data_IF_661964232524
#
_entry.id   IF_661964232524
#
_cell.length_a   1.000
_cell.length_b   1.000
_cell.length_c   1.000
_cell.angle_alpha   90.00
_cell.angle_beta   90.00
_cell.angle_gamma   90.00
#
_symmetry.space_group_name_H-M   'P 1'
#
loop_
_entity.id
_entity.type
_entity.pdbx_description
1 polymer ?
#
# COMPACT_ATOMS: atom_id res chain seq x y z
N UNK A 1 8.74 -86.44 -27.69
CA UNK A 1 7.76 -86.48 -26.47
C UNK A 1 7.32 -85.21 -26.28
N UNK A 2 6.01 -84.89 -25.41
CA UNK A 2 5.63 -83.50 -24.79
C UNK A 2 5.80 -83.78 -23.27
N UNK A 3 4.82 -83.30 -22.50
CA UNK A 3 4.35 -81.81 -22.60
C UNK A 3 5.66 -80.29 -22.01
N UNK A 4 5.13 -79.10 -21.56
CA UNK A 4 3.92 -78.60 -21.31
C UNK A 4 4.16 -76.72 -21.16
N UNK A 5 3.30 -75.73 -21.67
CA UNK A 5 2.23 -75.28 -21.69
C UNK A 5 1.58 -75.66 -20.26
N UNK A 6 0.89 -73.65 -19.84
CA UNK A 6 0.81 -72.84 -20.23
C UNK A 6 1.09 -71.63 -19.25
N UNK A 7 1.11 -70.36 -19.25
CA UNK A 7 -0.25 -69.00 -20.00
C UNK A 7 0.15 -67.88 -19.49
N UNK A 8 -0.20 -66.64 -19.94
CA UNK A 8 -0.78 -66.42 -21.50
C UNK A 8 -1.95 -65.10 -21.08
N UNK A 9 -1.75 -64.07 -21.38
CA UNK A 9 -2.82 -62.93 -21.71
C UNK A 9 -3.89 -63.31 -22.59
N UNK A 10 -4.79 -62.10 -22.64
CA UNK A 10 -5.14 -61.14 -23.35
C UNK A 10 -5.73 -59.89 -22.98
N UNK A 11 -6.80 -59.06 -23.52
CA UNK A 11 -6.81 -57.85 -23.50
C UNK A 11 -7.71 -56.99 -23.63
N UNK A 12 -7.31 -55.59 -23.58
CA UNK A 12 -8.75 -54.53 -24.23
C UNK A 12 -10.57 -54.43 -24.00
N UNK A 13 -10.95 -53.02 -23.89
CA UNK A 13 -12.15 -52.92 -24.32
C UNK A 13 -12.37 -50.99 -23.95
N UNK A 14 -13.64 -50.43 -24.96
CA UNK A 14 -13.73 -49.61 -25.15
C UNK A 14 -14.68 -49.23 -25.01
N UNK A 15 -14.79 -47.56 -24.95
CA UNK A 15 -15.92 -46.37 -24.87
C UNK A 15 -17.47 -46.86 -25.33
N UNK A 16 -17.99 -45.93 -24.27
CA UNK A 16 -19.46 -45.59 -24.77
C UNK A 16 -20.16 -44.23 -23.62
N UNK A 17 -21.29 -43.92 -23.33
CA UNK A 17 -21.59 -42.66 -23.28
C UNK A 17 -22.91 -42.86 -22.11
N UNK A 18 -22.92 -41.58 -21.46
CA UNK A 18 -23.90 -41.16 -20.30
C UNK A 18 -25.74 -41.71 -20.45
N UNK A 19 -26.57 -42.14 -19.75
CA UNK A 19 -27.37 -40.89 -19.86
C UNK A 19 -27.59 -40.96 -17.63
N UNK A 20 -29.02 -39.84 -17.38
CA UNK A 20 -28.43 -39.56 -16.10
C UNK A 20 -30.24 -39.30 -15.70
N UNK A 21 -31.04 -39.23 -15.07
CA UNK A 21 -32.19 -39.35 -14.48
C UNK A 21 -32.04 -39.26 -12.38
N UNK A 22 -32.82 -37.82 -12.40
CA UNK A 22 -33.28 -37.68 -10.89
C UNK A 22 -33.81 -38.28 -9.56
N UNK A 23 -33.86 -37.29 -8.70
CA UNK A 23 -35.22 -37.48 -7.22
C UNK A 23 -35.87 -38.64 -6.93
N UNK A 24 -36.35 -39.02 -5.87
CA UNK A 24 -36.33 -38.35 -4.64
C UNK A 24 -36.24 -38.73 -2.93
N UNK A 25 -37.20 -38.62 -2.10
CA UNK A 25 -38.29 -37.91 -1.49
C UNK A 25 -37.59 -38.32 -0.08
N UNK A 26 -38.84 -36.65 0.95
CA UNK A 26 -38.90 -36.64 2.40
C UNK A 26 -38.98 -37.81 3.04
N UNK A 27 -38.77 -37.12 4.38
CA UNK A 27 -39.46 -37.55 5.63
C UNK A 27 -39.89 -36.05 6.61
N UNK A 28 -41.11 -35.74 7.57
CA UNK A 28 -40.90 -34.69 8.06
C UNK A 28 -41.65 -35.33 9.22
N UNK A 29 -41.85 -34.70 10.41
CA UNK A 29 -42.35 -34.54 11.70
C UNK A 29 -43.18 -33.06 12.04
N UNK A 30 -44.24 -33.23 12.62
CA UNK A 30 -45.07 -31.78 13.10
C UNK A 30 -45.19 -32.55 14.50
N UNK A 31 -45.19 -31.19 15.35
CA UNK A 31 -45.27 -31.23 16.98
C UNK A 31 -46.42 -29.81 17.35
N UNK A 32 -47.44 -29.87 17.42
CA UNK A 32 -48.26 -28.78 17.83
C UNK A 32 -48.09 -28.40 19.32
N UNK A 33 -47.48 -27.36 19.57
CA UNK A 33 -47.66 -26.92 21.54
C UNK A 33 -48.61 -25.56 21.23
N UNK A 34 -49.61 -25.36 22.38
CA UNK A 34 -50.51 -24.49 22.65
C UNK A 34 -49.93 -23.46 23.08
N UNK A 35 -50.23 -22.26 22.57
CA UNK A 35 -49.81 -20.91 22.80
C UNK A 35 -50.17 -20.07 23.79
N UNK A 36 -49.58 -19.55 25.15
CA UNK A 36 -50.44 -18.74 26.09
C UNK A 36 -49.37 -17.56 25.90
N UNK A 37 -50.02 -16.13 25.96
CA UNK A 37 -49.68 -15.32 25.58
C UNK A 37 -48.75 -14.46 26.27
N UNK A 38 -47.02 -14.69 26.42
CA UNK A 38 -45.97 -14.50 27.14
C UNK A 38 -46.12 -12.72 26.92
N UNK A 39 -46.01 -11.35 27.81
CA UNK A 39 -45.95 -10.03 27.61
C UNK A 39 -44.63 -10.03 27.16
N UNK A 40 -44.42 -9.36 25.60
CA UNK A 40 -43.24 -9.32 24.73
C UNK A 40 -42.40 -8.27 25.87
N UNK A 41 -41.32 -8.69 26.40
CA UNK A 41 -40.12 -8.09 26.93
C UNK A 41 -39.25 -7.36 25.72
N UNK A 42 -39.23 -5.83 26.00
CA UNK A 42 -37.62 -5.82 24.85
C UNK A 42 -36.60 -6.45 24.59
N UNK A 43 -36.15 -6.97 23.53
CA UNK A 43 -34.65 -7.81 23.53
C UNK A 43 -33.69 -6.89 24.23
N UNK A 44 -32.74 -7.03 24.92
CA UNK A 44 -31.78 -7.14 25.83
C UNK A 44 -30.58 -6.69 24.59
N UNK A 45 -29.95 -5.57 24.71
CA UNK A 45 -29.05 -5.16 23.66
C UNK A 45 -28.34 -6.11 22.99
N UNK A 46 -28.15 -6.51 21.83
CA UNK A 46 -27.09 -7.63 21.54
C UNK A 46 -26.02 -6.89 22.00
N UNK A 47 -24.72 -7.97 22.82
CA UNK A 47 -23.46 -7.36 23.26
C UNK A 47 -22.67 -7.63 21.85
N UNK A 48 -22.03 -6.31 22.01
CA UNK A 48 -21.12 -5.92 20.74
C UNK A 48 -19.82 -7.10 20.28
N UNK A 49 -19.71 -7.40 19.28
CA UNK A 49 -19.25 -8.71 19.41
C UNK A 49 -17.62 -8.26 19.42
N UNK A 50 -16.82 -9.15 20.50
CA UNK A 50 -15.56 -8.96 21.08
C UNK A 50 -14.49 -8.49 20.09
N UNK A 51 -13.95 -7.38 20.44
CA UNK A 51 -12.87 -6.52 19.71
C UNK A 51 -11.62 -8.25 19.57
N UNK A 52 -11.60 -7.84 18.19
CA UNK A 52 -10.39 -8.70 17.50
C UNK A 52 -8.56 -7.99 18.83
N UNK A 53 -8.06 -9.66 18.88
CA UNK A 53 -7.00 -9.24 19.74
C UNK A 53 -5.94 -9.09 18.47
N UNK A 54 -4.46 -8.50 18.94
CA UNK A 54 -3.63 -8.30 17.77
C UNK A 54 -3.00 -9.56 17.55
N UNK A 55 -2.92 -9.73 15.96
CA UNK A 55 -2.76 -10.96 15.45
C UNK A 55 -3.75 -12.24 15.28
N UNK A 56 -4.98 -11.59 16.17
CA UNK A 56 -6.12 -12.68 15.04
C UNK A 56 -6.15 -12.30 13.52
N UNK A 57 -6.02 -13.64 12.42
CA UNK A 57 -6.53 -13.59 11.61
C UNK A 57 -7.52 -13.71 10.64
N UNK A 58 -7.87 -13.08 9.78
CA UNK A 58 -9.37 -13.49 8.89
C UNK A 58 -8.95 -13.92 7.67
N UNK A 59 -9.02 -15.08 7.55
CA UNK A 59 -8.67 -15.25 5.45
C UNK A 59 -9.99 -15.22 4.92
N UNK A 60 -9.95 -14.63 3.76
CA UNK A 60 -11.25 -14.54 2.49
C UNK A 60 -10.93 -15.56 1.28
N UNK A 61 -11.35 -17.02 1.48
CA UNK A 61 -11.63 -17.23 0.17
C UNK A 61 -11.61 -16.68 -1.11
N UNK A 62 -10.77 -17.14 -2.17
CA UNK A 62 -11.08 -16.18 -3.17
C UNK A 62 -12.19 -17.54 -4.44
N UNK A 63 -13.23 -16.39 -5.23
CA UNK A 63 -14.35 -17.15 -5.61
C UNK A 63 -14.19 -18.05 -6.75
N UNK A 64 -12.74 -17.56 -7.38
CA UNK A 64 -12.24 -18.84 -8.56
C UNK A 64 -11.14 -19.90 -7.60
N UNK A 65 -10.78 -20.66 -8.22
CA UNK A 65 -9.99 -21.20 -7.63
C UNK A 65 -8.47 -21.61 -8.62
N UNK A 66 -7.51 -21.79 -8.02
CA UNK A 66 -5.77 -21.76 -9.05
C UNK A 66 -5.51 -20.29 -9.33
N UNK A 67 -6.35 -19.78 -8.60
CA UNK A 67 -6.28 -17.75 -8.91
C UNK A 67 -4.68 -17.51 -8.53
N UNK A 68 -3.59 -18.06 -7.64
CA UNK A 68 -2.83 -17.62 -7.32
C UNK A 68 -2.22 -16.32 -7.00
N UNK A 69 -2.88 -15.34 -5.88
CA UNK A 69 -2.95 -14.17 -5.46
C UNK A 69 -1.41 -13.81 -5.35
N UNK A 70 -1.23 -12.58 -6.26
CA UNK A 70 0.14 -12.10 -6.12
C UNK A 70 0.33 -10.78 -5.63
N UNK A 71 1.16 -9.58 -5.79
CA UNK A 71 1.30 -8.40 -5.28
C UNK A 71 -0.28 -7.52 -5.07
N UNK A 72 -0.17 -7.21 -3.61
CA UNK A 72 -1.80 -6.03 -3.04
C UNK A 72 -1.48 -5.23 -2.71
N UNK A 73 -2.31 -4.44 -2.89
CA UNK A 73 -2.20 -2.61 -2.89
C UNK A 73 -3.24 -1.99 -2.30
N UNK A 74 -3.27 -0.81 -1.93
CA UNK A 74 -4.12 0.00 -1.36
C UNK A 74 -5.19 0.94 -2.48
N UNK A 75 -6.14 0.87 -3.05
CA UNK A 75 -6.23 1.72 -3.96
C UNK A 75 -7.29 3.11 -3.48
N UNK A 76 -7.25 3.71 -4.51
CA UNK A 76 -7.91 5.42 -4.15
C UNK A 76 -9.01 5.01 -3.96
N UNK A 77 -10.24 4.03 -3.61
CA UNK A 77 -11.41 4.03 -3.44
C UNK A 77 -11.53 3.47 -1.77
N UNK A 78 -10.20 3.20 -0.97
CA UNK A 78 -10.46 2.79 -0.18
C UNK A 78 -10.36 0.91 0.27
N UNK A 79 -10.30 0.25 -0.54
CA UNK A 79 -10.02 -1.12 -0.91
C UNK A 79 -8.89 -1.10 -1.53
N UNK A 80 -8.85 -3.11 -0.69
CA UNK A 80 -7.57 -3.42 -1.27
C UNK A 80 -7.51 -4.48 -3.01
N UNK A 81 -6.54 -4.05 -3.70
CA UNK A 81 -6.15 -4.65 -4.85
C UNK A 81 -5.46 -5.33 -5.02
N UNK A 82 -5.49 -6.74 -5.82
CA UNK A 82 -4.29 -7.51 -6.08
C UNK A 82 -4.58 -8.26 -7.52
N UNK A 83 -3.07 -9.12 -7.73
CA UNK A 83 -3.16 -9.36 -9.10
C UNK A 83 -3.62 -10.92 -8.66
N UNK A 84 -4.05 -11.92 -9.85
CA UNK A 84 -4.82 -13.52 -9.97
C UNK A 84 -4.02 -13.75 -10.78
N UNK A 85 -2.76 -14.42 -10.53
CA UNK A 85 -1.56 -14.54 -11.42
C UNK A 85 -1.77 -15.70 -12.36
N UNK A 86 -2.55 -16.95 -11.49
CA UNK A 86 -3.05 -18.09 -12.27
C UNK A 86 -4.28 -18.21 -13.24
N UNK A 87 -4.97 -17.03 -13.27
CA UNK A 87 -6.48 -17.03 -14.13
C UNK A 87 -6.56 -15.85 -14.73
N UNK A 88 -5.06 -14.93 -14.89
CA UNK A 88 -4.99 -13.49 -15.92
C UNK A 88 -6.53 -13.09 -15.15
N UNK A 89 -6.47 -12.46 -14.11
CA UNK A 89 -7.23 -11.03 -13.59
C UNK A 89 -6.42 -9.94 -12.65
N UNK A 90 -7.12 -9.27 -12.47
CA UNK A 90 -7.16 -8.12 -11.42
C UNK A 90 -8.18 -8.33 -10.12
N UNK A 91 -7.80 -8.48 -9.45
CA UNK A 91 -8.93 -8.86 -8.24
C UNK A 91 -8.92 -7.49 -7.09
N UNK A 92 -10.18 -7.36 -6.23
CA UNK A 92 -10.44 -6.03 -5.39
C UNK A 92 -11.28 -6.99 -4.13
N UNK A 93 -10.65 -6.44 -2.97
CA UNK A 93 -11.29 -7.22 -1.62
C UNK A 93 -11.76 -5.37 -0.89
N UNK A 94 -13.27 -5.27 -0.83
CA UNK A 94 -12.69 -4.30 0.70
C UNK A 94 -12.89 -4.59 1.88
N UNK A 95 -12.17 -3.58 2.70
CA UNK A 95 -11.99 -3.42 4.35
C UNK A 95 -12.96 -4.71 4.83
N UNK A 96 -14.31 -5.14 4.89
CA UNK A 96 -15.20 -5.80 5.05
C UNK A 96 -15.36 -7.64 4.26
N UNK A 97 -14.11 -7.77 3.82
CA UNK A 97 -13.92 -8.95 3.01
C UNK A 97 -14.69 -9.09 2.02
N UNK A 98 -15.98 -8.00 1.13
CA UNK A 98 -16.20 -8.47 -0.12
C UNK A 98 -15.35 -7.98 -1.76
N UNK A 99 -15.17 -9.26 -1.81
CA UNK A 99 -14.51 -9.18 -3.13
C UNK A 99 -15.07 -9.15 -4.32
N UNK A 100 -14.23 -9.20 -5.71
CA UNK A 100 -14.93 -8.29 -7.35
C UNK A 100 -13.45 -8.78 -7.78
N UNK A 101 -13.50 -9.69 -8.57
CA UNK A 101 -12.68 -9.99 -9.52
C UNK A 101 -12.83 -9.11 -11.25
N UNK A 102 -12.04 -9.01 -12.04
CA UNK A 102 -11.54 -8.37 -13.25
C UNK A 102 -11.10 -9.18 -14.20
N UNK A 103 -11.77 -9.33 -15.36
CA UNK A 103 -11.42 -10.23 -16.11
C UNK A 103 -9.89 -9.35 -17.10
N UNK A 104 -8.91 -9.93 -17.06
CA UNK A 104 -8.17 -9.44 -18.45
C UNK A 104 -8.42 -9.54 -20.05
N UNK A 105 -8.17 -8.68 -20.96
CA UNK A 105 -9.10 -8.82 -21.97
C UNK A 105 -8.28 -9.35 -23.17
N UNK A 106 -7.82 -10.57 -23.30
CA UNK A 106 -7.23 -11.76 -23.84
C UNK A 106 -6.84 -12.69 -23.04
N UNK A 107 -6.05 -13.87 -23.85
CA UNK A 107 -5.25 -15.04 -23.42
C UNK A 107 -4.02 -15.11 -23.06
N UNK A 108 -3.19 -14.07 -23.39
CA UNK A 108 -2.06 -13.75 -23.59
C UNK A 108 -1.71 -13.03 -22.32
N UNK A 109 -1.75 -13.32 -20.77
CA UNK A 109 -2.01 -12.07 -20.07
C UNK A 109 -1.52 -13.14 -18.74
N UNK A 110 -0.17 -12.85 -18.12
CA UNK A 110 -0.25 -13.26 -16.71
C UNK A 110 0.30 -11.86 -15.75
N UNK A 111 -1.04 -10.95 -15.00
CA UNK A 111 -0.36 -9.92 -14.51
C UNK A 111 0.25 -10.66 -13.09
N UNK A 112 1.08 -9.56 -12.89
CA UNK A 112 2.17 -10.04 -11.39
C UNK A 112 2.18 -8.85 -10.44
N UNK A 113 3.06 -7.43 -10.50
CA UNK A 113 3.18 -6.39 -9.20
C UNK A 113 1.70 -5.61 -9.43
N UNK A 114 1.44 -4.65 -8.58
CA UNK A 114 0.13 -3.67 -8.57
C UNK A 114 0.48 -2.56 -7.63
N UNK A 115 0.19 -1.10 -8.39
CA UNK A 115 0.02 -0.29 -7.48
C UNK A 115 -1.09 1.10 -7.71
N UNK A 116 -1.64 1.69 -6.26
CA UNK A 116 -2.05 2.79 -7.35
C UNK A 116 -1.48 3.68 -7.43
N UNK A 117 -1.62 4.23 -8.76
CA UNK A 117 -1.57 5.40 -9.23
C UNK A 117 -1.74 6.57 -9.29
N UNK A 118 -0.98 7.76 -9.24
CA UNK A 118 -1.51 9.00 -8.96
C UNK A 118 -3.06 9.88 -10.47
N UNK A 119 -3.11 9.09 -10.51
CA UNK A 119 -4.36 9.24 -11.33
C UNK A 119 -5.64 8.82 -11.17
N UNK A 120 -5.41 8.31 -9.85
CA UNK A 120 -6.16 7.47 -9.28
C UNK A 120 -6.82 6.27 -9.56
N UNK A 121 -6.26 5.84 -10.58
CA UNK A 121 -6.18 4.10 -11.40
C UNK A 121 -5.70 3.26 -10.24
N UNK A 122 -5.50 1.67 -10.30
CA UNK A 122 -4.58 1.07 -10.06
C UNK A 122 -3.72 0.36 -11.46
N UNK A 123 -2.24 0.42 -10.88
CA UNK A 123 -1.49 0.20 -12.37
C UNK A 123 -1.16 -0.93 -11.94
N UNK A 124 -0.66 -2.03 -13.03
CA UNK A 124 0.27 -3.67 -12.57
C UNK A 124 1.11 -3.68 -13.96
N UNK A 125 1.97 -4.45 -13.46
CA UNK A 125 2.83 -5.31 -14.47
C UNK A 125 2.10 -6.09 -15.54
N UNK A 126 2.27 -6.70 -16.34
CA UNK A 126 1.93 -8.05 -17.07
C UNK A 126 2.74 -8.88 -17.86
N UNK A 127 3.75 -9.66 -17.38
CA UNK A 127 4.76 -10.44 -17.58
C UNK A 127 5.00 -10.65 -19.24
N UNK A 128 4.05 -10.83 -19.58
CA UNK A 128 3.90 -10.74 -21.36
C UNK A 128 3.93 -9.28 -21.59
N UNK A 129 5.23 -8.47 -20.85
CA UNK A 129 5.72 -7.54 -21.70
C UNK A 129 4.72 -6.22 -22.07
N UNK A 130 3.66 -5.93 -21.02
CA UNK A 130 2.77 -4.99 -20.80
C UNK A 130 2.84 -3.88 -19.44
N UNK A 131 2.45 -2.99 -19.51
CA UNK A 131 1.66 -2.15 -17.80
C UNK A 131 0.82 -1.77 -18.31
N UNK A 132 0.18 -2.44 -17.40
CA UNK A 132 -1.46 -2.56 -17.15
C UNK A 132 -2.44 -1.15 -16.59
N UNK A 133 -3.37 -0.63 -16.42
CA UNK A 133 -4.01 -0.11 -15.22
C UNK A 133 -5.47 -0.34 -15.84
N UNK A 134 -6.22 0.43 -14.25
CA UNK A 134 -7.61 0.05 -14.23
C UNK A 134 -8.06 0.72 -13.16
N UNK A 135 -9.24 1.26 -13.98
CA UNK A 135 -10.03 1.87 -13.12
C UNK A 135 -11.18 1.07 -12.05
N UNK A 136 -10.95 1.97 -10.85
CA UNK A 136 -12.17 1.67 -9.74
C UNK A 136 -13.78 1.36 -10.12
N UNK A 137 -13.95 1.37 -11.59
CA UNK A 137 -15.22 0.92 -11.77
C UNK A 137 -14.85 -0.38 -13.00
N UNK A 138 -13.80 -1.08 -13.29
CA UNK A 138 -13.15 -1.68 -13.86
C UNK A 138 -13.11 -1.81 -15.38
N UNK A 139 -12.46 -0.45 -16.18
CA UNK A 139 -12.18 -0.13 -17.21
C UNK A 139 -10.94 -0.12 -17.14
N UNK A 140 -9.98 -1.14 -18.13
CA UNK A 140 -9.19 -1.84 -18.51
C UNK A 140 -8.15 -0.89 -19.25
N UNK A 141 -6.93 -0.41 -19.69
CA UNK A 141 -5.87 0.12 -20.74
C UNK A 141 -4.67 -0.21 -20.27
N UNK A 142 -4.10 -0.76 -21.81
CA UNK A 142 -2.62 -1.60 -21.29
C UNK A 142 -1.44 -0.64 -22.36
N UNK A 143 -0.55 -1.03 -22.08
CA UNK A 143 0.66 -0.44 -22.61
C UNK A 143 1.62 -1.26 -23.53
N UNK A 144 2.35 -1.96 -24.47
CA UNK A 144 3.08 -2.39 -24.70
C UNK A 144 4.69 -2.32 -24.42
N UNK A 145 5.38 -2.54 -24.32
CA UNK A 145 6.74 -2.31 -23.68
C UNK A 145 7.70 -2.28 -25.47
N UNK A 146 8.66 -1.39 -25.42
CA UNK A 146 9.97 -1.95 -26.46
C UNK A 146 10.23 -3.16 -26.92
N UNK A 147 10.53 -3.22 -27.77
CA UNK A 147 10.50 -4.68 -28.59
C UNK A 147 12.37 -5.15 -27.94
N UNK A 148 12.89 -4.33 -27.14
CA UNK A 148 14.38 -4.99 -26.87
C UNK A 148 14.12 -4.38 -25.26
N UNK A 149 13.02 -4.49 -24.22
CA UNK A 149 12.86 -4.40 -23.41
C UNK A 149 13.02 -5.89 -22.43
N UNK A 150 13.01 -5.75 -21.08
CA UNK A 150 12.99 -6.99 -20.10
C UNK A 150 11.65 -7.27 -20.13
N UNK A 151 11.25 -7.84 -18.89
CA UNK A 151 9.60 -8.43 -18.24
C UNK A 151 9.69 -7.58 -17.53
N UNK A 152 8.32 -7.00 -17.29
CA UNK A 152 8.46 -5.73 -15.94
C UNK A 152 7.89 -6.99 -15.04
N UNK A 153 8.19 -6.47 -13.77
CA UNK A 153 8.34 -7.41 -12.69
C UNK A 153 7.38 -6.66 -11.24
N UNK A 154 8.03 -5.80 -10.61
CA UNK A 154 7.44 -4.73 -9.50
C UNK A 154 6.84 -3.89 -10.29
N UNK A 155 6.26 -2.72 -9.31
CA UNK A 155 5.40 -1.08 -9.97
C UNK A 155 4.97 -0.65 -8.93
N UNK A 156 6.00 0.56 -8.67
CA UNK A 156 5.20 1.49 -7.90
C UNK A 156 5.20 3.15 -8.36
N UNK A 157 4.20 3.53 -7.51
CA UNK A 157 4.80 5.47 -8.13
C UNK A 157 5.42 6.02 -7.28
N UNK A 158 5.99 6.52 -8.36
CA UNK A 158 7.59 7.54 -8.27
C UNK A 158 6.92 9.15 -7.53
N UNK A 159 7.76 9.55 -7.13
CA UNK A 159 7.61 10.69 -6.72
C UNK A 159 7.51 12.23 -7.34
N UNK A 160 7.63 11.90 -8.96
CA UNK A 160 7.74 12.55 -10.19
C UNK A 160 6.25 12.59 -10.72
N UNK A 161 5.28 11.97 -10.27
CA UNK A 161 3.64 11.56 -10.83
C UNK A 161 3.95 10.52 -11.85
N UNK A 162 5.14 9.39 -12.14
CA UNK A 162 4.83 8.61 -13.45
C UNK A 162 4.64 7.18 -12.29
N UNK A 163 4.58 6.17 -13.26
CA UNK A 163 5.09 5.11 -12.31
C UNK A 163 6.13 4.12 -13.31
N UNK A 164 6.95 3.90 -11.35
CA UNK A 164 8.36 3.25 -11.84
C UNK A 164 8.16 1.25 -11.96
N UNK A 165 8.55 0.85 -12.86
CA UNK A 165 8.99 -0.53 -12.66
C UNK A 165 10.39 -1.65 -12.50
N UNK A 166 10.62 -2.51 -12.16
CA UNK A 166 11.87 -3.51 -12.09
C UNK A 166 11.40 -4.61 -13.93
N UNK A 167 12.88 -4.63 -14.04
CA UNK A 167 12.51 -5.48 -16.00
C UNK A 167 13.75 -6.89 -15.34
N UNK A 168 12.75 -8.11 -15.32
CA UNK A 168 13.75 -9.06 -14.68
C UNK A 168 12.73 -10.14 -15.90
N UNK A 169 13.87 -11.04 -16.88
CA UNK A 169 14.56 -10.74 -16.92
C UNK A 169 15.21 -9.10 -17.92
N UNK A 170 15.93 -8.70 -18.01
CA UNK A 170 16.29 -7.11 -18.44
C UNK A 170 17.45 -6.37 -18.08
N UNK A 171 17.88 -6.62 -16.62
CA UNK A 171 18.88 -5.20 -15.89
C UNK A 171 18.38 -3.99 -16.05
N UNK A 172 16.97 -3.79 -16.05
CA UNK A 172 16.47 -1.92 -16.24
C UNK A 172 15.28 -1.68 -14.91
N UNK A 173 15.82 -0.49 -14.97
CA UNK A 173 14.58 -0.22 -13.75
C UNK A 173 13.63 1.06 -15.20
N UNK A 174 12.84 0.30 -15.35
CA UNK A 174 11.63 1.04 -16.05
C UNK A 174 10.61 2.58 -15.51
N UNK A 175 10.24 2.85 -16.87
CA UNK A 175 9.24 4.52 -16.02
C UNK A 175 8.15 4.56 -17.34
N UNK A 176 7.09 4.21 -17.05
CA UNK A 176 5.73 5.27 -17.53
C UNK A 176 5.16 6.61 -17.02
N UNK A 177 5.12 7.27 -18.23
CA UNK A 177 3.76 7.77 -17.44
C UNK A 177 2.47 8.20 -17.69
N UNK A 178 1.93 8.52 -16.66
CA UNK A 178 0.09 7.96 -16.82
C UNK A 178 -0.47 8.31 -18.00
N UNK A 179 0.14 8.78 -19.42
CA UNK A 179 -0.08 9.13 -20.64
C UNK A 179 0.58 8.16 -21.53
N UNK A 180 1.35 6.71 -20.76
CA UNK A 180 1.62 5.76 -21.53
C UNK A 180 3.19 5.85 -22.24
N UNK A 181 3.69 6.89 -22.18
CA UNK A 181 5.07 7.27 -22.37
C UNK A 181 6.04 6.42 -21.21
N UNK A 182 6.59 5.70 -22.05
CA UNK A 182 7.61 4.85 -21.38
C UNK A 182 9.12 5.40 -21.32
N UNK A 183 10.26 5.03 -20.74
CA UNK A 183 11.27 5.36 -20.48
C UNK A 183 12.16 4.45 -19.93
N UNK A 184 13.55 4.16 -20.11
CA UNK A 184 14.38 2.89 -19.18
C UNK A 184 15.83 3.17 -19.25
N UNK A 185 15.85 2.56 -17.90
CA UNK A 185 17.21 2.95 -17.37
C UNK A 185 18.04 1.13 -17.43
N UNK A 186 19.11 1.26 -17.63
CA UNK A 186 19.74 -0.13 -17.51
C UNK A 186 20.79 0.08 -16.21
N UNK A 187 20.83 -1.27 -15.56
CA UNK A 187 21.69 -1.48 -14.58
C UNK A 187 22.80 -0.97 -14.63
N UNK A 188 24.12 -0.77 -13.93
CA UNK A 188 25.75 -0.95 -14.08
C UNK A 188 25.84 -2.27 -14.44
N UNK A 189 25.15 -2.99 -13.83
CA UNK A 189 26.02 -4.68 -13.80
C UNK A 189 25.04 -5.77 -14.17
N UNK A 190 25.42 -6.33 -15.18
CA UNK A 190 24.79 -7.42 -15.56
C UNK A 190 24.43 -8.70 -14.93
N UNK A 191 22.84 -9.64 -15.05
CA UNK A 191 23.08 -10.21 -13.76
C UNK A 191 22.26 -9.75 -12.79
N UNK A 192 21.85 -8.99 -12.47
CA UNK A 192 21.30 -8.12 -10.91
C UNK A 192 20.43 -8.76 -10.72
N UNK A 193 18.96 -8.93 -11.84
CA UNK A 193 17.67 -9.47 -11.51
C UNK A 193 16.97 -8.42 -10.51
N UNK A 194 16.56 -7.41 -10.93
CA UNK A 194 15.86 -6.44 -10.35
C UNK A 194 14.37 -7.04 -9.86
N UNK A 195 14.34 -7.33 -8.67
CA UNK A 195 12.95 -7.43 -8.24
C UNK A 195 11.80 -6.80 -7.75
N UNK A 196 11.87 -5.99 -6.52
CA UNK A 196 10.75 -5.09 -6.10
C UNK A 196 11.86 -3.82 -5.83
N UNK A 197 10.57 -2.54 -6.05
CA UNK A 197 10.72 -1.59 -5.99
C UNK A 197 9.91 -0.63 -5.00
N UNK A 198 10.68 0.53 -4.35
CA UNK A 198 9.55 1.77 -3.42
C UNK A 198 10.33 2.83 -3.95
N UNK A 199 9.07 3.69 -3.58
CA UNK A 199 9.42 4.96 -3.52
C UNK A 199 9.78 5.58 -2.01
N UNK A 200 10.65 6.52 -1.78
CA UNK A 200 11.15 6.66 -0.05
C UNK A 200 10.55 8.30 -0.61
N UNK A 201 10.12 8.79 0.55
CA UNK A 201 10.24 10.33 1.24
C UNK A 201 11.58 11.19 0.99
N UNK A 202 12.36 10.67 0.50
CA UNK A 202 14.03 11.50 0.48
C UNK A 202 13.73 11.61 -1.04
N UNK A 203 12.70 11.13 -1.93
CA UNK A 203 12.47 11.84 -3.33
C UNK A 203 12.99 10.99 -3.80
N UNK A 204 13.28 9.53 -3.98
CA UNK A 204 13.93 8.44 -5.12
C UNK A 204 13.51 7.79 -4.81
N UNK A 205 13.84 6.62 -5.31
CA UNK A 205 13.22 5.01 -5.95
C UNK A 205 14.63 4.21 -4.91
N UNK A 206 14.54 2.98 -4.38
CA UNK A 206 14.89 2.18 -3.77
C UNK A 206 14.46 1.07 -4.51
N UNK A 207 15.47 -0.10 -4.80
CA UNK A 207 15.21 -1.44 -5.46
C UNK A 207 15.78 -2.38 -4.98
N UNK A 208 15.64 -4.12 -4.86
CA UNK A 208 16.83 -4.90 -4.65
C UNK A 208 17.06 -6.23 -6.17
N UNK A 209 18.06 -6.43 -5.94
CA UNK A 209 18.95 -6.86 -7.61
C UNK A 209 19.12 -8.50 -6.66
N UNK A 210 18.25 -9.09 -6.92
CA UNK A 210 17.96 -10.41 -6.06
C UNK A 210 19.21 -11.49 -6.76
N UNK A 211 19.50 -11.62 -7.89
CA UNK A 211 20.61 -12.20 -8.57
C UNK A 211 21.58 -11.57 -8.01
N UNK A 212 22.07 -10.14 -8.30
CA UNK A 212 22.90 -8.74 -7.82
C UNK A 212 23.67 -9.11 -6.53
N UNK A 213 23.03 -9.68 -5.75
CA UNK A 213 23.00 -9.25 -4.33
C UNK A 213 23.06 -7.96 -3.58
N UNK A 214 22.67 -7.02 -3.70
CA UNK A 214 22.71 -5.42 -4.03
C UNK A 214 21.46 -5.01 -3.30
N UNK A 215 21.37 -4.01 -2.68
CA UNK A 215 19.91 -2.84 -2.83
C UNK A 215 20.55 -1.68 -3.66
N UNK A 216 20.05 -1.16 -4.99
CA UNK A 216 19.70 -0.19 -5.88
C UNK A 216 18.89 1.18 -5.27
N UNK A 217 19.56 2.54 -5.69
CA UNK A 217 18.85 3.41 -5.61
C UNK A 217 18.84 4.21 -7.22
N UNK A 218 17.81 4.65 -7.61
CA UNK A 218 17.53 5.61 -8.96
C UNK A 218 16.82 7.15 -8.44
N UNK A 219 17.47 7.92 -8.78
CA UNK A 219 16.76 9.10 -9.09
C UNK A 219 15.83 9.46 -9.89
N UNK A 220 15.06 10.44 -9.85
CA UNK A 220 14.29 10.39 -10.57
C UNK A 220 14.44 10.86 -12.11
N UNK A 221 15.89 11.21 -12.44
CA UNK A 221 16.38 11.65 -13.84
C UNK A 221 17.23 10.63 -14.07
N UNK A 222 17.50 9.43 -13.31
CA UNK A 222 17.51 8.08 -14.27
C UNK A 222 19.32 7.53 -13.98
N UNK A 223 19.76 8.67 -12.74
CA UNK A 223 20.95 8.37 -11.97
C UNK A 223 20.93 7.14 -11.09
N UNK A 224 21.36 6.03 -11.11
CA UNK A 224 21.20 5.13 -10.61
C UNK A 224 22.88 4.79 -9.44
N UNK A 225 22.79 4.07 -8.43
CA UNK A 225 23.90 4.14 -7.28
C UNK A 225 23.36 2.45 -6.33
N UNK A 226 24.39 1.86 -6.74
CA UNK A 226 24.26 0.26 -5.94
C UNK A 226 24.95 0.36 -4.77
N UNK A 227 24.31 -0.41 -3.78
CA UNK A 227 24.83 -0.75 -2.39
C UNK A 227 25.14 -2.75 -2.62
N UNK A 228 25.98 -3.26 -2.45
CA UNK A 228 26.29 -4.13 -2.57
C UNK A 228 26.16 -5.58 -0.67
N UNK A 229 25.30 -6.36 -0.21
CA UNK A 229 25.32 -6.73 1.04
C UNK A 229 26.32 -7.32 1.50
N UNK A 230 26.88 -7.20 2.45
CA UNK A 230 27.74 -7.63 3.19
C UNK A 230 27.86 -9.32 3.50
N UNK A 231 26.67 -9.63 3.09
CA UNK A 231 26.82 -11.55 3.25
C UNK A 231 26.49 -11.68 1.92
N UNK A 232 27.22 -12.94 1.31
CA UNK A 232 26.77 -13.43 -0.12
C UNK A 232 25.78 -14.24 0.22
N UNK A 233 25.41 -14.33 -1.61
CA UNK A 233 24.31 -15.10 -1.32
C UNK A 233 22.74 -14.94 -0.60
N UNK A 234 22.65 -13.63 -0.20
CA UNK A 234 21.21 -13.28 0.61
C UNK A 234 20.02 -13.39 0.30
N UNK A 235 19.78 -13.05 -1.10
CA UNK A 235 18.34 -12.98 -2.67
C UNK A 235 17.65 -12.23 -1.96
N UNK A 236 17.88 -10.69 -1.50
CA UNK A 236 16.90 -9.43 -1.75
C UNK A 236 16.03 -9.81 -2.38
N UNK A 237 14.55 -9.25 -1.95
CA UNK A 237 13.57 -9.96 -2.14
C UNK A 237 12.68 -8.67 -2.20
N UNK A 238 11.76 -8.32 -1.05
CA UNK A 238 10.60 -7.22 -1.18
C UNK A 238 11.53 -6.10 -0.60
N UNK A 239 11.14 -5.06 -0.72
CA UNK A 239 11.45 -3.94 -0.11
C UNK A 239 10.34 -2.67 0.29
N UNK A 240 10.50 -2.12 1.40
CA UNK A 240 9.67 -1.23 1.78
C UNK A 240 10.57 -0.25 2.03
N UNK A 241 10.01 1.23 2.34
CA UNK A 241 10.09 2.35 3.20
C UNK A 241 9.52 2.34 4.71
N UNK A 242 10.87 2.14 5.81
CA UNK A 242 10.67 2.10 6.87
C UNK A 242 9.98 3.41 7.77
N UNK A 243 9.38 2.93 9.06
CA UNK A 243 8.94 4.15 9.76
C UNK A 243 10.14 5.10 10.69
N UNK A 244 10.89 4.29 10.28
CA UNK A 244 12.63 5.28 10.87
C UNK A 244 13.48 6.33 10.01
N UNK A 245 12.51 5.83 8.68
CA UNK A 245 13.02 7.10 7.80
C UNK A 245 14.17 6.22 7.04
N UNK A 246 14.45 4.71 7.27
CA UNK A 246 15.22 3.59 6.66
C UNK A 246 14.66 3.46 5.09
N UNK A 247 14.92 2.23 4.67
CA UNK A 247 14.73 1.47 4.00
C UNK A 247 14.90 -0.02 4.52
N UNK A 248 13.68 -1.06 4.13
CA UNK A 248 13.92 -2.30 4.67
C UNK A 248 13.62 -3.41 3.93
N UNK A 249 14.02 -4.87 3.78
CA UNK A 249 14.20 -5.99 2.87
C UNK A 249 14.38 -6.67 3.24
N UNK A 250 13.79 -8.22 2.64
CA UNK A 250 13.58 -9.44 3.18
C UNK A 250 14.95 -9.96 2.22
N UNK A 251 15.40 -11.14 3.25
CA UNK A 251 16.54 -11.56 2.36
C UNK A 251 16.56 -13.22 2.55
N UNK A 252 15.47 -13.72 1.15
CA UNK A 252 14.66 -14.64 0.91
C UNK A 252 15.66 -15.86 1.19
N UNK A 253 17.24 -15.85 0.69
CA UNK A 253 17.69 -16.98 0.61
C UNK A 253 18.35 -17.21 1.56
N UNK A 254 18.11 -16.21 2.75
CA UNK A 254 19.38 -16.63 3.68
C UNK A 254 19.04 -16.17 5.34
N UNK A 255 16.94 -16.32 5.38
CA UNK A 255 16.74 -15.97 6.67
C UNK A 255 16.96 -14.73 7.62
N UNK A 256 16.43 -13.65 6.79
CA UNK A 256 16.73 -12.38 7.69
C UNK A 256 16.06 -11.40 7.00
N UNK A 257 15.90 -10.54 7.72
CA UNK A 257 15.64 -9.00 7.60
C UNK A 257 16.59 -8.29 7.02
N UNK A 258 16.96 -7.34 6.06
CA UNK A 258 18.04 -6.26 5.83
C UNK A 258 17.31 -4.73 6.11
N UNK A 259 18.33 -4.23 6.31
CA UNK A 259 17.75 -2.67 6.80
C UNK A 259 19.07 -1.50 6.07
N UNK A 260 18.69 -0.42 5.25
CA UNK A 260 19.73 0.25 4.64
C UNK A 260 19.07 1.55 4.87
N UNK A 261 20.29 2.28 5.32
CA UNK A 261 20.02 3.70 5.80
C UNK A 261 20.26 4.71 4.70
N UNK A 262 19.71 5.84 4.19
CA UNK A 262 19.55 6.63 2.79
C UNK A 262 21.16 6.90 2.63
N UNK A 263 22.26 6.79 3.43
CA UNK A 263 23.73 6.93 3.46
C UNK A 263 24.20 5.52 2.60
N UNK A 264 23.59 4.56 2.65
CA UNK A 264 24.39 3.61 2.33
C UNK A 264 24.71 2.08 3.57
N UNK A 265 25.03 2.68 4.76
CA UNK A 265 24.86 1.58 5.81
C UNK A 265 23.79 0.52 5.79
N UNK A 266 24.24 -0.55 5.55
CA UNK A 266 23.27 -1.65 5.74
C UNK A 266 23.23 -2.43 7.12
N UNK A 267 21.94 -3.04 7.83
CA UNK A 267 22.10 -3.87 8.69
C UNK A 267 21.23 -5.16 8.60
N UNK A 268 21.42 -6.08 8.75
CA UNK A 268 20.93 -6.85 8.75
C UNK A 268 20.33 -7.71 10.16
N UNK A 269 19.35 -8.61 10.00
CA UNK A 269 18.73 -8.98 11.48
C UNK A 269 18.06 -10.69 10.70
N UNK A 270 19.10 -11.64 11.23
CA UNK A 270 18.59 -12.94 10.98
C UNK A 270 17.09 -13.38 12.14
N UNK A 271 15.81 -13.92 11.03
CA UNK A 271 14.81 -14.13 11.61
C UNK A 271 15.15 -15.59 12.83
N UNK A 272 13.77 -15.09 13.90
CA UNK A 272 13.95 -16.21 14.51
C UNK A 272 13.89 -17.65 14.52
N UNK A 273 14.82 -18.36 15.40
CA UNK A 273 14.35 -19.90 15.36
C UNK A 273 13.08 -20.29 15.11
N UNK A 274 12.79 -21.39 14.00
CA UNK A 274 11.26 -21.32 13.32
C UNK A 274 10.62 -20.90 12.58
N UNK A 275 11.17 -19.45 11.93
CA UNK A 275 10.52 -18.55 10.82
C UNK A 275 11.81 -18.89 10.11
N UNK A 276 11.10 -18.56 8.32
CA UNK A 276 11.52 -19.32 7.31
C UNK A 276 11.14 -18.90 5.99
N UNK A 277 12.00 -18.68 4.58
CA UNK A 277 11.36 -17.96 3.80
C UNK A 277 10.74 -16.46 4.07
N UNK A 278 11.29 -15.28 4.28
CA UNK A 278 10.70 -14.20 4.65
C UNK A 278 10.41 -13.30 2.85
N UNK A 279 9.62 -13.15 2.45
CA UNK A 279 8.65 -12.90 1.09
C UNK A 279 8.47 -11.20 1.10
N UNK A 280 7.54 -10.86 1.14
CA UNK A 280 6.76 -9.69 1.29
C UNK A 280 7.32 -9.01 2.50
N UNK A 281 7.51 -7.64 2.07
CA UNK A 281 7.64 -6.46 3.64
C UNK A 281 7.33 -5.10 3.24
N UNK A 282 6.23 -4.69 4.85
CA UNK A 282 5.54 -3.44 4.31
C UNK A 282 5.77 -3.14 6.19
N UNK A 283 5.66 -1.59 5.92
CA UNK A 283 5.47 -0.90 7.03
C UNK A 283 3.86 -1.02 7.59
N UNK A 284 3.83 -1.07 8.45
CA UNK A 284 2.60 -1.38 9.50
C UNK A 284 2.25 0.23 9.95
N UNK A 285 0.50 0.60 10.59
CA UNK A 285 0.22 1.80 11.04
C UNK A 285 0.85 1.93 12.32
N UNK A 286 0.86 0.78 12.90
CA UNK A 286 1.63 0.25 14.28
C UNK A 286 2.85 1.13 14.26
N UNK A 287 3.54 1.49 12.94
CA UNK A 287 4.80 1.76 13.26
C UNK A 287 6.08 0.81 13.05
N UNK A 288 5.92 -0.27 12.90
CA UNK A 288 6.65 -1.37 13.33
C UNK A 288 6.85 -2.00 11.39
N UNK A 289 7.45 -2.99 11.44
CA UNK A 289 8.04 -3.78 9.96
C UNK A 289 6.92 -5.12 9.61
N UNK A 290 6.33 -5.48 9.06
CA UNK A 290 5.44 -6.77 9.07
C UNK A 290 5.54 -7.68 7.77
N UNK A 291 6.42 -8.64 7.60
CA UNK A 291 6.49 -9.75 6.54
C UNK A 291 6.22 -10.94 6.57
N UNK A 292 5.69 -11.36 5.48
CA UNK A 292 5.61 -13.11 5.23
C UNK A 292 6.68 -14.09 5.70
N UNK A 293 6.37 -14.71 5.87
CA UNK A 293 7.33 -16.18 6.23
C UNK A 293 6.13 -17.35 5.53
N UNK A 294 6.99 -17.17 3.99
CA UNK A 294 6.29 -18.28 3.18
C UNK A 294 6.38 -19.77 3.04
N UNK A 295 7.19 -20.13 3.83
CA UNK A 295 8.01 -21.41 3.89
C UNK A 295 7.63 -21.91 5.28
N UNK A 296 6.93 -21.15 6.41
CA UNK A 296 6.21 -21.85 7.50
C UNK A 296 4.94 -21.09 7.79
N UNK A 297 4.18 -20.63 7.21
CA UNK A 297 2.96 -20.24 7.39
C UNK A 297 2.71 -19.16 8.46
N UNK A 298 2.88 -18.03 8.01
CA UNK A 298 3.53 -17.44 9.06
C UNK A 298 3.21 -15.95 8.92
N UNK A 299 2.83 -14.71 9.54
CA UNK A 299 3.33 -13.41 9.47
C UNK A 299 4.34 -12.54 10.53
N UNK A 300 5.53 -12.32 10.20
CA UNK A 300 6.32 -11.81 11.19
C UNK A 300 6.19 -10.42 11.13
N UNK A 301 6.84 -9.87 12.35
CA UNK A 301 6.59 -8.44 12.61
C UNK A 301 8.35 -8.23 13.43
N UNK A 302 9.02 -7.10 12.79
CA UNK A 302 10.32 -6.36 13.33
C UNK A 302 10.10 -5.05 13.95
N UNK A 303 10.73 -4.32 15.19
CA UNK A 303 10.42 -3.30 15.23
C UNK A 303 11.83 -2.47 14.90
N UNK A 304 11.42 -1.37 14.93
CA UNK A 304 12.74 -0.62 14.17
C UNK A 304 14.12 -0.88 14.58
N UNK A 305 13.75 -1.14 16.05
CA UNK A 305 15.03 -1.66 16.73
C UNK A 305 15.91 -2.96 16.32
N UNK A 306 14.80 -3.66 16.13
CA UNK A 306 15.05 -5.11 15.55
C UNK A 306 14.67 -6.07 16.48
N UNK A 307 13.41 -6.02 17.37
CA UNK A 307 13.07 -6.79 18.24
C UNK A 307 11.73 -7.75 16.82
N UNK A 308 11.81 -8.93 17.06
CA UNK A 308 11.00 -9.76 16.03
C UNK A 308 9.51 -10.25 17.18
N UNK A 309 8.57 -10.68 16.39
CA UNK A 309 7.43 -11.12 16.72
C UNK A 309 6.80 -12.35 16.02
N UNK A 310 6.14 -13.30 16.08
CA UNK A 310 5.30 -13.87 14.60
C UNK A 310 4.12 -14.36 15.03
N UNK A 311 3.09 -14.37 14.15
CA UNK A 311 1.70 -14.77 14.09
C UNK A 311 1.54 -16.28 13.21
N UNK A 312 1.38 -17.00 13.85
CA UNK A 312 1.22 -18.21 12.71
C UNK A 312 0.05 -18.11 11.93
N UNK A 313 -0.39 -18.46 10.90
CA UNK A 313 -1.32 -18.73 10.03
C UNK A 313 -2.15 -19.81 10.27
N UNK A 314 -3.82 -20.05 10.56
CA UNK A 314 -4.79 -20.67 10.91
C UNK A 314 -4.34 -22.13 10.26
N UNK A 315 -4.14 -21.87 8.87
CA UNK A 315 -3.83 -22.99 7.87
C UNK A 315 -2.72 -23.22 7.36
N UNK A 316 -2.15 -24.19 6.64
CA UNK A 316 -0.82 -24.82 6.15
C UNK A 316 -1.13 -24.92 4.77
N UNK A 317 0.01 -25.06 4.51
CA UNK A 317 0.24 -24.65 2.73
C UNK A 317 -0.63 -23.46 2.20
N UNK A 318 -0.75 -22.30 2.89
CA UNK A 318 -0.92 -21.11 2.96
C UNK A 318 -0.35 -20.39 1.88
N UNK A 319 1.11 -20.35 2.31
CA UNK A 319 2.28 -20.02 1.45
C UNK A 319 2.03 -18.55 1.08
N UNK A 320 2.14 -17.75 2.32
CA UNK A 320 1.72 -16.08 2.63
C UNK A 320 3.09 -14.83 1.64
N UNK A 321 2.30 -14.24 0.62
CA UNK A 321 3.30 -13.71 -0.28
C UNK A 321 3.64 -12.40 -0.35
N UNK A 322 2.77 -11.76 -0.90
CA UNK A 322 2.76 -9.85 -0.92
C UNK A 322 1.86 -9.34 0.71
N UNK A 323 2.36 -8.23 1.31
CA UNK A 323 1.85 -7.59 2.40
C UNK A 323 1.57 -6.55 2.17
N UNK A 324 0.69 -5.94 2.61
CA UNK A 324 0.27 -4.27 2.51
C UNK A 324 -0.52 -3.68 3.81
N UNK A 325 -0.47 -2.44 3.82
CA UNK A 325 -1.41 -1.72 4.96
C UNK A 325 -2.73 -1.60 4.62
N UNK A 326 -3.35 -1.85 5.16
CA UNK A 326 -5.11 -1.92 4.86
C UNK A 326 -5.70 -0.46 5.40
N UNK A 327 -6.36 0.17 4.77
CA UNK A 327 -6.86 1.74 4.94
C UNK A 327 -7.93 1.57 6.26
N UNK A 328 -7.98 0.22 6.64
CA UNK A 328 -8.69 0.13 8.18
C UNK A 328 -8.06 -0.13 9.18
N UNK A 329 -6.57 0.15 9.17
CA UNK A 329 -5.72 -0.04 10.40
C UNK A 329 -4.90 -1.31 10.42
N UNK A 330 -5.10 -2.32 9.47
CA UNK A 330 -4.49 -3.55 9.63
C UNK A 330 -3.87 -4.09 8.56
N UNK A 331 -3.16 -5.18 8.40
CA UNK A 331 -1.91 -6.04 7.81
C UNK A 331 -3.18 -7.25 6.70
N UNK A 332 -2.68 -6.92 5.38
CA UNK A 332 -3.83 -7.39 4.83
C UNK A 332 -2.63 -8.28 3.35
N UNK A 333 -2.49 -9.27 3.43
CA UNK A 333 -1.66 -10.68 2.62
C UNK A 333 -2.01 -11.12 1.63
N UNK A 334 -1.54 -11.79 0.89
CA UNK A 334 -1.80 -13.03 -0.26
C UNK A 334 -1.51 -14.05 -0.31
N UNK A 335 -1.84 -14.89 -0.17
CA UNK A 335 -1.85 -16.65 0.51
C UNK A 335 -1.60 -17.06 -1.30
N UNK A 336 -1.02 -17.68 -1.74
CA UNK A 336 -0.54 -18.04 -2.95
C UNK A 336 -0.77 -19.58 -3.20
N UNK A 337 -0.63 -20.21 -1.80
CA UNK A 337 -1.03 -21.54 -2.07
C UNK A 337 -2.32 -21.90 -1.35
N UNK A 338 -3.25 -20.74 -1.06
CA UNK A 338 -4.19 -20.82 -0.10
C UNK A 338 -5.60 -20.55 -0.79
N UNK A 339 -5.41 -19.92 -2.19
CA UNK A 339 -6.34 -19.18 -2.91
C UNK A 339 -6.95 -17.97 -1.78
N UNK A 340 -6.22 -17.13 -1.53
CA UNK A 340 -6.71 -16.41 -0.21
C UNK A 340 -6.42 -15.56 0.31
N UNK A 341 -6.97 -14.50 0.32
CA UNK A 341 -6.22 -12.88 0.84
C UNK A 341 -6.61 -13.08 3.03
N UNK A 342 -5.58 -12.77 3.30
CA UNK A 342 -5.25 -12.70 5.12
C UNK A 342 -5.69 -11.24 5.30
N UNK A 343 -6.14 -10.87 6.29
CA UNK A 343 -6.75 -10.01 6.92
C UNK A 343 -5.57 -9.91 8.67
N UNK A 344 -4.80 -9.56 9.02
CA UNK A 344 -3.93 -9.61 10.22
C UNK A 344 -4.71 -8.41 11.12
N UNK A 345 -5.23 -8.35 12.13
CA UNK A 345 -5.78 -7.88 13.26
C UNK A 345 -4.43 -6.84 14.02
N UNK A 346 -5.02 -5.37 14.08
CA UNK A 346 -4.16 -4.77 15.02
C UNK A 346 -4.43 -3.73 15.85
N UNK A 347 -3.84 -4.00 17.16
CA UNK A 347 -4.19 -2.57 17.90
C UNK A 347 -3.44 -1.18 17.76
N UNK A 348 -3.01 -0.84 16.34
CA UNK A 348 -2.84 0.38 16.19
C UNK A 348 -3.98 1.43 16.97
N UNK A 349 -5.10 0.94 17.58
CA UNK A 349 -5.77 1.90 18.42
C UNK A 349 -6.57 2.62 17.30
N UNK A 350 -8.00 3.31 17.52
CA UNK A 350 -8.52 3.83 16.41
C UNK A 350 -7.73 5.04 15.28
N UNK A 351 -8.16 5.15 14.14
CA UNK A 351 -7.05 5.96 13.34
C UNK A 351 -6.63 7.10 13.37
N UNK A 352 -5.05 7.57 13.12
CA UNK A 352 -4.52 8.95 14.00
C UNK A 352 -3.62 9.05 12.73
N UNK A 353 -4.04 10.69 12.71
CA UNK A 353 -3.31 11.70 11.77
C UNK A 353 -1.54 12.16 12.51
N UNK A 354 -0.80 12.25 11.95
CA UNK A 354 -0.16 13.84 12.58
C UNK A 354 -0.09 14.20 11.46
N UNK A 355 -0.61 15.49 11.66
CA UNK A 355 -0.69 16.45 10.83
C UNK A 355 0.17 17.50 11.20
N UNK A 356 0.76 18.48 10.20
CA UNK A 356 1.90 19.65 10.65
C UNK A 356 1.47 21.10 9.84
N UNK A 357 1.74 21.97 10.24
CA UNK A 357 1.55 23.22 9.55
C UNK A 357 3.27 23.96 9.64
N UNK A 358 3.06 23.99 8.29
CA UNK A 358 4.71 25.31 8.08
C UNK A 358 3.61 26.63 7.66
N UNK A 359 4.03 27.64 8.31
CA UNK A 359 3.53 28.96 8.20
C UNK A 359 5.06 30.10 7.00
N UNK A 360 4.78 30.12 6.19
CA UNK A 360 5.98 31.12 5.51
C UNK A 360 5.55 32.32 5.20
N UNK A 361 6.51 33.29 5.25
CA UNK A 361 6.24 34.74 4.79
C UNK A 361 7.49 35.68 4.67
N UNK A 362 7.54 36.64 3.98
CA UNK A 362 8.69 37.66 3.91
C UNK A 362 8.99 37.96 5.27
N UNK A 363 10.44 37.95 5.80
CA UNK A 363 11.00 38.54 7.14
C UNK A 363 10.26 40.05 7.30
N UNK A 364 10.31 40.81 6.06
CA UNK A 364 10.12 41.99 5.83
C UNK A 364 9.72 42.60 4.89
N UNK A 365 8.93 44.09 5.01
CA UNK A 365 8.10 44.45 3.96
C UNK A 365 8.05 45.74 3.95
N UNK A 366 7.83 46.40 3.10
CA UNK A 366 7.21 47.90 3.21
C UNK A 366 6.06 48.61 3.46
N UNK A 367 5.45 49.18 4.64
CA UNK A 367 3.96 49.71 5.14
C UNK A 367 3.72 49.79 3.54
N UNK A 368 2.10 49.32 3.34
CA UNK A 368 1.37 49.70 1.90
C UNK A 368 1.72 48.60 0.85
N UNK A 369 2.79 47.69 1.04
CA UNK A 369 3.16 46.83 0.29
C UNK A 369 2.15 45.64 0.13
N UNK A 370 2.16 45.04 -1.02
CA UNK A 370 1.19 43.25 -1.11
C UNK A 370 2.60 42.42 -0.48
N UNK A 371 1.80 41.35 0.02
CA UNK A 371 2.73 40.35 0.38
C UNK A 371 1.98 38.86 0.68
N UNK A 372 2.68 37.31 0.44
CA UNK A 372 1.95 36.17 0.77
C UNK A 372 2.41 35.74 1.75
N UNK A 373 1.21 34.80 2.09
CA UNK A 373 1.84 33.78 3.21
C UNK A 373 1.07 32.54 2.61
N UNK A 374 2.32 31.92 2.42
CA UNK A 374 2.11 30.14 2.25
C UNK A 374 1.89 29.40 3.30
N UNK A 375 0.59 28.95 3.77
CA UNK A 375 -0.02 28.02 4.23
C UNK A 375 0.49 26.74 4.32
N UNK A 376 1.56 25.66 4.63
CA UNK A 376 1.86 24.51 4.19
C UNK A 376 1.15 23.67 5.14
N UNK A 377 0.05 22.70 4.89
CA UNK A 377 -0.73 21.04 5.95
C UNK A 377 -0.18 20.17 5.30
N UNK A 378 0.60 19.01 5.86
CA UNK A 378 1.35 18.07 5.22
C UNK A 378 0.85 16.88 6.56
N UNK A 379 0.24 15.95 6.20
CA UNK A 379 0.19 14.70 7.18
C UNK A 379 1.36 13.76 6.73
N UNK A 380 2.31 13.53 8.11
CA UNK A 380 3.39 12.55 8.19
C UNK A 380 2.42 11.05 8.20
N UNK A 381 1.74 11.41 9.14
CA UNK A 381 0.45 9.86 9.97
C UNK A 381 0.57 8.91 8.66
N UNK A 382 0.77 7.83 9.45
CA UNK A 382 0.13 6.83 8.45
C UNK A 382 -1.01 6.25 8.00
N UNK A 383 -2.38 7.47 8.42
CA UNK A 383 -3.84 7.17 8.37
C UNK A 383 -4.51 8.76 7.48
N UNK A 384 -4.96 8.67 6.91
CA UNK A 384 -5.81 9.51 6.09
C UNK A 384 -6.34 10.58 6.94
N UNK A 385 -6.34 12.24 7.46
CA UNK A 385 -7.02 12.80 7.77
C UNK A 385 -8.16 13.37 7.03
N UNK A 386 -9.41 12.68 8.31
CA UNK A 386 -10.57 13.42 7.40
C UNK A 386 -11.27 14.79 8.38
N UNK A 387 -12.13 15.43 7.50
CA UNK A 387 -12.83 16.88 8.17
C UNK A 387 -11.76 17.41 8.64
N UNK A 388 -11.01 18.00 7.98
CA UNK A 388 -9.41 19.08 8.18
C UNK A 388 -10.26 20.71 8.55
N UNK A 389 -10.20 21.11 9.41
CA UNK A 389 -10.57 22.85 9.07
C UNK A 389 -9.40 23.34 9.15
N UNK A 390 -8.39 24.04 7.85
CA UNK A 390 -7.23 24.45 8.32
C UNK A 390 -7.59 26.01 8.26
N UNK A 391 -6.61 26.85 9.23
CA UNK A 391 -7.20 27.81 9.99
C UNK A 391 -5.79 29.15 9.38
N UNK A 392 -5.85 30.47 9.14
CA UNK A 392 -4.92 31.97 9.27
C UNK A 392 -5.41 32.38 9.94
N UNK A 393 -4.80 32.73 11.21
CA UNK A 393 -5.24 34.25 12.22
C UNK A 393 -4.54 35.41 11.50
N UNK A 394 -4.73 36.28 11.72
CA UNK A 394 -4.27 37.37 11.15
C UNK A 394 -4.27 38.69 12.09
N UNK A 395 -3.11 39.69 12.57
CA UNK A 395 -3.71 40.13 13.67
C UNK A 395 -4.04 41.67 12.39
N UNK A 396 -4.88 42.34 13.88
CA UNK A 396 -5.76 43.92 13.51
C UNK A 396 -4.51 44.62 12.45
N UNK A 397 -4.98 45.19 11.63
CA UNK A 397 -3.97 45.99 10.93
C UNK A 397 -3.52 45.36 9.25
N UNK A 398 -3.83 44.12 9.04
CA UNK A 398 -4.22 43.77 8.01
C UNK A 398 -4.80 43.32 7.02
N UNK A 399 -4.74 43.86 5.71
CA UNK A 399 -5.88 43.54 4.96
C UNK A 399 -5.84 42.58 3.64
N UNK A 400 -6.72 41.42 3.71
CA UNK A 400 -6.36 40.45 2.89
C UNK A 400 -7.23 41.02 1.72
N UNK A 401 -5.99 41.06 0.38
CA UNK A 401 -6.59 41.29 -0.88
C UNK A 401 -6.99 39.83 -1.66
N UNK A 402 -5.98 38.79 -1.52
CA UNK A 402 -6.58 37.70 -1.95
C UNK A 402 -6.47 36.41 -0.91
N UNK A 403 -7.24 35.32 -1.59
CA UNK A 403 -7.46 34.16 -0.89
C UNK A 403 -7.49 32.78 -1.82
N UNK A 404 -7.46 32.12 -1.22
CA UNK A 404 -7.92 30.46 -2.36
C UNK A 404 -9.37 30.31 -2.29
N UNK A 405 -10.21 29.97 -3.14
CA UNK A 405 -11.36 29.54 -3.03
C UNK A 405 -11.90 28.69 -1.80
N UNK A 406 -12.88 28.80 -1.20
CA UNK A 406 -13.19 27.97 -0.19
C UNK A 406 -13.22 28.45 1.32
N UNK A 407 -12.13 29.84 1.55
CA UNK A 407 -11.76 30.12 2.48
C UNK A 407 -13.40 30.76 3.12
N UNK A 408 -13.72 30.36 4.42
CA UNK A 408 -15.07 31.10 5.23
C UNK A 408 -14.34 32.63 5.74
N UNK A 409 -15.11 33.63 5.45
CA UNK A 409 -15.17 34.58 5.45
C UNK A 409 -15.93 35.86 5.78
N UNK A 410 -17.21 34.49 6.86
CA UNK A 410 -17.82 35.43 7.91
C UNK A 410 -17.47 36.23 8.86
N UNK A 411 -16.06 36.21 9.57
CA UNK A 411 -15.12 37.22 9.87
C UNK A 411 -14.13 37.42 9.34
N UNK A 412 -13.43 39.02 9.46
CA UNK A 412 -11.58 39.17 9.08
C UNK A 412 -11.23 38.41 9.31
N UNK A 413 -11.17 37.54 10.49
CA UNK A 413 -9.93 36.77 10.77
C UNK A 413 -10.52 35.89 11.76
N UNK A 414 -10.27 34.66 12.55
CA UNK A 414 -9.17 33.45 11.05
C UNK A 414 -10.18 33.58 9.95
N UNK A 415 -9.06 33.40 8.88
CA UNK A 415 -9.89 32.75 7.71
C UNK A 415 -9.60 31.25 7.70
N UNK A 416 -10.56 30.41 7.03
CA UNK A 416 -11.06 28.93 7.47
C UNK A 416 -11.23 28.45 6.00
N UNK A 417 -10.43 27.41 5.93
CA UNK A 417 -10.61 26.47 4.90
C UNK A 417 -10.76 25.06 5.57
N UNK A 418 -11.94 24.32 4.89
CA UNK A 418 -12.67 22.82 5.04
C UNK A 418 -12.09 21.89 4.12
N UNK A 419 -11.05 20.52 4.32
CA UNK A 419 -10.81 19.92 3.21
C UNK A 419 -11.55 18.92 3.84
N UNK A 420 -11.93 17.79 2.89
CA UNK A 420 -12.63 16.90 3.15
C UNK A 420 -12.38 15.48 3.70
N UNK A 421 -10.65 14.95 2.87
CA UNK A 421 -9.22 14.35 3.46
C UNK A 421 -8.24 15.17 2.77
N UNK A 422 -7.33 14.50 3.40
CA UNK A 422 -5.60 14.57 3.16
C UNK A 422 -5.22 12.85 3.75
N UNK A 423 -4.55 12.42 2.73
CA UNK A 423 -4.13 10.76 2.74
C UNK A 423 -2.94 10.93 3.02
N UNK A 424 -2.15 10.09 3.95
CA UNK A 424 -0.96 9.69 4.53
C UNK A 424 0.03 10.56 3.73
N UNK A 425 1.12 10.67 4.33
CA UNK A 425 2.16 11.62 3.53
C UNK A 425 1.67 12.63 2.90
N UNK A 426 0.60 13.19 2.33
CA UNK A 426 0.10 14.54 1.19
C UNK A 426 0.63 15.40 1.85
N UNK A 427 0.48 16.38 1.22
CA UNK A 427 0.10 18.23 1.60
C UNK A 427 -0.52 18.87 0.92
N UNK A 428 -1.12 19.69 1.38
CA UNK A 428 -1.46 21.10 1.10
C UNK A 428 -1.06 22.72 1.08
N UNK A 429 -0.92 23.19 0.02
CA UNK A 429 -0.69 24.48 0.29
C UNK A 429 -1.91 25.76 0.20
N UNK A 430 -2.04 26.99 0.95
CA UNK A 430 -3.13 27.96 0.69
C UNK A 430 -2.12 28.91 0.55
N UNK A 431 -2.41 29.92 -0.21
CA UNK A 431 -1.61 31.16 -0.56
C UNK A 431 -2.48 32.06 -0.60
N UNK A 432 -2.17 33.05 0.42
CA UNK A 432 -2.81 34.36 1.24
C UNK A 432 -2.18 36.00 1.08
N UNK A 433 -2.86 36.66 -0.01
CA UNK A 433 -2.27 37.54 -0.15
C UNK A 433 -2.74 38.56 0.39
N UNK A 434 -2.20 39.67 1.39
CA UNK A 434 -2.15 40.95 2.03
C UNK A 434 -1.66 41.48 2.04
N UNK A 435 -2.08 42.97 2.34
CA UNK A 435 -1.66 44.41 2.06
C UNK A 435 -1.34 45.00 3.92
N UNK A 436 -0.04 45.12 4.13
CA UNK A 436 0.73 45.99 5.73
C UNK A 436 0.21 47.38 5.82
N UNK A 437 -0.71 47.77 6.54
CA UNK A 437 -1.31 48.60 6.69
C UNK A 437 -0.54 49.15 7.88
N UNK A 438 -0.46 48.28 8.94
CA UNK A 438 0.05 48.74 10.52
C UNK A 438 1.53 48.62 10.86
N UNK A 439 2.03 49.33 11.96
CA UNK A 439 3.54 48.50 12.44
C UNK A 439 3.22 48.14 13.74
N UNK A 440 3.91 47.37 14.52
CA UNK A 440 5.37 47.45 13.46
C UNK A 440 5.65 45.89 13.16
N UNK A 441 5.66 44.91 13.93
CA UNK A 441 5.56 43.77 13.22
C UNK A 441 4.22 42.94 12.93
N UNK A 442 4.14 42.72 11.69
CA UNK A 442 2.92 41.37 11.38
C UNK A 442 3.21 39.71 12.32
N UNK A 443 2.54 39.32 13.39
CA UNK A 443 2.67 38.30 13.75
C UNK A 443 1.27 37.70 13.03
N UNK A 444 1.31 36.32 12.21
CA UNK A 444 0.50 36.06 11.85
C UNK A 444 0.38 34.57 12.51
N UNK A 445 -0.60 33.50 12.94
CA UNK A 445 -0.66 32.19 12.87
C UNK A 445 -1.01 30.90 12.16
N UNK A 446 -0.64 29.76 11.82
CA UNK A 446 -1.40 29.27 11.52
C UNK A 446 -1.91 28.04 12.19
N UNK A 447 -3.13 27.33 11.78
CA UNK A 447 -3.61 26.37 12.81
C UNK A 447 -4.34 25.01 11.85
N UNK A 448 -3.87 23.86 12.10
CA UNK A 448 -5.06 23.20 12.05
C UNK A 448 -5.53 21.84 12.77
N UNK A 449 -6.65 21.33 12.36
CA UNK A 449 -7.69 20.49 13.26
C UNK A 449 -8.22 19.35 12.13
N UNK A 450 -8.16 18.28 12.81
CA UNK A 450 -9.46 17.24 11.65
C UNK A 450 -10.28 16.39 12.79
N UNK A 451 -11.10 15.77 12.01
CA UNK A 451 -11.91 14.53 13.24
C UNK A 451 -11.04 13.26 13.27
N UNK A 452 -10.14 12.78 12.44
CA UNK A 452 -8.92 11.83 12.60
C UNK A 452 -8.49 12.16 13.56
N UNK A 453 -8.01 11.36 14.78
CA UNK A 453 -7.44 12.10 15.95
C UNK A 453 -6.21 12.43 16.05
N UNK A 454 -5.53 13.27 16.41
CA UNK A 454 -4.08 13.50 16.46
C UNK A 454 -3.33 13.32 17.57
N UNK A 455 -1.99 13.00 17.52
CA UNK A 455 -1.14 12.45 18.53
C UNK A 455 -0.27 13.84 18.92
N UNK A 456 0.32 14.52 17.96
CA UNK A 456 1.79 15.03 17.99
C UNK A 456 1.09 16.55 17.91
N UNK A 457 -0.34 16.80 18.46
CA UNK A 457 -0.46 18.31 18.33
C UNK A 457 0.41 19.57 18.64
N UNK A 458 1.64 19.64 18.44
CA UNK A 458 2.67 20.27 18.91
C UNK A 458 3.13 21.21 17.15
N UNK A 459 2.87 20.48 16.50
CA UNK A 459 3.38 20.48 15.32
C UNK A 459 2.34 21.40 14.43
N UNK A 460 1.21 21.76 15.10
CA UNK A 460 -0.40 22.12 14.63
C UNK A 460 -0.48 23.09 14.73
N UNK A 461 0.11 24.17 14.72
CA UNK A 461 0.60 25.20 14.66
C UNK A 461 1.61 25.79 14.51
N UNK A 462 1.31 27.13 13.30
CA UNK A 462 2.85 27.87 13.14
C UNK A 462 2.74 29.10 13.21
N UNK A 463 3.87 30.37 13.51
CA UNK A 463 3.89 31.66 13.11
C UNK A 463 5.11 32.08 12.71
N UNK A 464 4.60 33.07 11.52
CA UNK A 464 5.32 33.89 10.85
C UNK A 464 5.59 34.86 11.44
N UNK A 465 6.28 36.09 11.13
CA UNK A 465 6.70 37.44 12.13
C UNK A 465 7.13 38.30 10.62
N UNK A 466 6.79 39.32 10.39
CA UNK A 466 6.87 39.67 9.11
C UNK A 466 7.43 41.28 9.79
N UNK A 467 8.61 42.42 10.27
CA UNK A 467 8.14 43.58 10.06
C UNK A 467 8.35 44.21 9.09
N UNK A 468 7.16 45.21 9.15
CA UNK A 468 7.10 46.60 8.60
C UNK A 468 7.77 47.83 8.82
N UNK A 469 8.21 48.39 7.70
CA UNK A 469 9.32 49.46 7.66
C UNK A 469 9.01 50.25 6.43
N UNK A 470 9.63 51.77 6.36
CA UNK A 470 8.83 53.01 5.67
C UNK A 470 8.10 53.64 6.80
N UNK A 471 8.04 55.00 6.10
CA UNK A 471 7.16 55.88 7.46
C UNK A 471 5.21 55.86 7.72
#
# INVERSE_FOLDING_TARGET
MSPRALCGSPPRTTRSRRPSWTFQLAAALLLTLISLPVASAAPAPTPAPARADVGDITEYPLPTAGSFPGEITTGSDGNLWFTEVGIRKIARITPTGALTEYQLPGDDHSPFGIAAGPDGKVWFTDISRRIGNITTAGLITEYDLPADSGTPFAITTGPDGNLWFTEDPGDRIGKITPSGKITEYPLPHPGSAPESIVTKPDGNLWFTEISGNRIGKITPKGKITEYPLPNADSGPDVITAGPDGNVWFTELFADRIGKITPKGKITEYPLPAGSSGPDGIAAGPDGNLWFTEQLTDGIGRITPDGDFARYPLPNAGSLPVRITAGPDANMWFTEIGGDRVGRLELDAGPPRADLAVHLSAPSSVRRGAEYTYAVTVTNKGPFAAADLAVTLTLPRGVAVTEAPPGADRRTPTPLTWHVDALGAGQLRVFHVTVRADQRPAIIAKAAVTSRTPDRNRRNNTDTATTRVFGR
#
